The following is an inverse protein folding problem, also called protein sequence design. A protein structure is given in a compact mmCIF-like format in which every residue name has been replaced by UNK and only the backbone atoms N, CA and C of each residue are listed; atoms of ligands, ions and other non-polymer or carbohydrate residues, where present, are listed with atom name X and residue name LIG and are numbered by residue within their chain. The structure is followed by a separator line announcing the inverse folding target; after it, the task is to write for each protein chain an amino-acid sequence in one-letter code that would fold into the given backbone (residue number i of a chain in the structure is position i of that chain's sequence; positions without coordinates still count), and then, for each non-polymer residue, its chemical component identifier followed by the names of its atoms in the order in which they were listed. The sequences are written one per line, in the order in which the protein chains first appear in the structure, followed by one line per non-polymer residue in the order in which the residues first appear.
data_IF_232776273428
#
_entry.id   IF_232776273428
#
_cell.length_a   1.000
_cell.length_b   1.000
_cell.length_c   1.000
_cell.angle_alpha   90.00
_cell.angle_beta   90.00
_cell.angle_gamma   90.00
#
_symmetry.space_group_name_H-M   'P 1'
#
loop_
_entity.id
_entity.type
_entity.pdbx_description
1 polymer ?
#
# COMPACT_ATOMS: atom_id res chain seq x y z
N UNK A 1 -21.31 33.66 13.36
CA UNK A 1 -20.07 33.19 13.63
C UNK A 1 -19.03 31.91 13.00
N UNK A 2 -18.26 32.22 12.44
CA UNK A 2 -17.50 30.98 11.75
C UNK A 2 -16.60 30.58 12.62
N UNK A 3 -16.73 29.53 13.04
CA UNK A 3 -15.24 28.84 13.65
C UNK A 3 -14.35 28.49 13.02
N UNK A 4 -12.94 29.34 13.05
CA UNK A 4 -11.70 27.96 12.38
C UNK A 4 -11.26 26.89 13.00
N UNK A 5 -11.71 26.25 12.47
CA UNK A 5 -11.15 24.75 13.02
C UNK A 5 -10.19 24.63 12.16
N UNK A 6 -8.77 25.29 12.93
CA UNK A 6 -7.01 24.93 12.84
C UNK A 6 -6.61 23.45 12.73
N UNK A 7 -7.36 23.12 11.60
CA UNK A 7 -6.28 21.60 11.04
C UNK A 7 -4.54 22.05 10.86
N UNK A 8 -3.93 20.84 10.89
CA UNK A 8 -2.37 20.99 10.98
C UNK A 8 -2.90 21.22 9.55
N UNK A 9 -2.05 22.32 8.63
CA UNK A 9 -2.14 22.54 7.41
C UNK A 9 -1.09 21.61 6.65
N UNK A 10 -1.23 20.44 5.51
CA UNK A 10 -0.08 19.71 5.17
C UNK A 10 0.33 20.96 4.12
N UNK A 11 1.57 21.16 4.34
CA UNK A 11 2.72 22.10 3.66
C UNK A 11 2.50 21.26 2.03
N UNK A 12 2.48 22.54 1.33
CA UNK A 12 2.46 21.56 -0.10
C UNK A 12 3.48 21.27 -0.55
N UNK A 13 3.56 20.36 -1.31
CA UNK A 13 4.33 19.59 -1.85
C UNK A 13 5.70 20.27 -3.00
N UNK A 14 6.58 20.22 -1.80
CA UNK A 14 7.90 21.04 -2.77
C UNK A 14 7.97 20.70 -3.89
N UNK A 15 8.05 20.78 -4.73
CA UNK A 15 8.32 20.96 -6.05
C UNK A 15 10.02 20.53 -6.51
N UNK A 16 9.95 19.62 -7.27
CA UNK A 16 11.77 19.03 -7.35
C UNK A 16 12.39 19.54 -8.70
N UNK A 17 11.44 20.58 -9.49
CA UNK A 17 11.88 21.39 -11.00
C UNK A 17 13.20 22.19 -10.33
N UNK A 18 14.27 22.13 -10.54
CA UNK A 18 15.38 23.20 -10.54
C UNK A 18 15.13 23.79 -11.41
N UNK A 19 14.89 25.28 -11.14
CA UNK A 19 14.81 26.00 -12.56
C UNK A 19 16.05 26.12 -13.14
N UNK A 20 15.88 25.58 -14.74
CA UNK A 20 17.24 25.59 -15.44
C UNK A 20 17.64 26.95 -15.78
N UNK A 21 19.21 27.23 -15.50
CA UNK A 21 19.43 28.35 -15.69
C UNK A 21 19.35 29.12 -17.49
N UNK A 22 19.99 30.13 -17.44
CA UNK A 22 19.74 31.03 -18.66
C UNK A 22 20.98 30.83 -19.61
N UNK A 23 22.03 30.17 -19.15
CA UNK A 23 23.14 29.42 -19.81
C UNK A 23 23.03 28.17 -20.40
N UNK A 24 22.25 27.02 -19.43
CA UNK A 24 22.11 26.05 -20.05
C UNK A 24 21.05 26.11 -21.60
N UNK A 25 20.01 27.01 -21.28
CA UNK A 25 19.19 27.09 -22.43
C UNK A 25 19.76 27.82 -23.52
N UNK A 26 20.64 28.90 -23.11
CA UNK A 26 20.96 29.48 -24.30
C UNK A 26 22.30 28.45 -25.05
N UNK A 27 22.74 27.75 -24.16
CA UNK A 27 23.58 26.46 -25.06
C UNK A 27 22.73 25.46 -25.86
N UNK A 28 21.75 25.06 -25.35
CA UNK A 28 20.62 24.32 -25.88
C UNK A 28 20.21 25.10 -26.96
N UNK A 29 19.90 26.03 -27.04
CA UNK A 29 19.29 26.85 -28.51
C UNK A 29 20.52 26.99 -29.26
N UNK A 30 21.64 27.10 -29.37
CA UNK A 30 22.68 27.18 -30.20
C UNK A 30 23.41 25.98 -30.59
N UNK A 31 23.42 24.74 -29.82
CA UNK A 31 23.43 23.90 -30.63
C UNK A 31 21.97 23.26 -31.77
N UNK A 32 21.06 23.72 -31.51
CA UNK A 32 19.88 23.04 -31.79
C UNK A 32 19.87 23.80 -33.38
N UNK A 33 21.02 25.15 -33.35
CA UNK A 33 20.90 25.52 -34.81
C UNK A 33 21.85 25.19 -35.84
N UNK A 34 22.81 23.98 -35.27
CA UNK A 34 23.32 23.04 -36.32
C UNK A 34 23.73 22.04 -35.90
N UNK A 35 22.79 21.26 -35.20
CA UNK A 35 22.14 19.84 -34.63
C UNK A 35 20.42 19.23 -35.17
N UNK A 36 20.32 18.17 -35.03
CA UNK A 36 19.17 17.39 -34.77
C UNK A 36 18.28 17.53 -33.81
N UNK A 37 16.77 17.42 -33.64
CA UNK A 37 16.60 17.36 -32.24
C UNK A 37 16.56 16.15 -31.70
N UNK A 38 17.18 15.09 -32.10
CA UNK A 38 17.79 13.64 -31.85
C UNK A 38 19.03 14.20 -30.99
N UNK A 39 20.17 14.44 -32.04
CA UNK A 39 21.20 14.74 -31.54
C UNK A 39 21.31 15.92 -29.64
N UNK A 40 20.32 16.87 -30.12
CA UNK A 40 20.22 17.73 -29.05
C UNK A 40 20.29 16.94 -27.52
N UNK A 41 18.98 15.98 -27.90
CA UNK A 41 18.47 15.06 -26.78
C UNK A 41 19.22 14.29 -26.55
N UNK A 42 20.27 13.72 -27.25
CA UNK A 42 21.02 12.60 -27.05
C UNK A 42 22.50 13.61 -26.10
N UNK A 43 22.65 14.96 -26.31
CA UNK A 43 23.33 15.73 -25.48
C UNK A 43 23.25 16.56 -24.46
N UNK A 44 21.76 16.91 -24.63
CA UNK A 44 21.46 17.76 -23.34
C UNK A 44 20.17 16.89 -22.32
N UNK A 45 19.78 15.72 -23.48
CA UNK A 45 18.75 15.67 -22.79
C UNK A 45 18.87 14.33 -21.50
N UNK A 46 20.20 13.79 -21.34
CA UNK A 46 20.43 13.16 -20.01
C UNK A 46 20.40 13.49 -18.63
N UNK A 47 20.53 14.88 -18.43
CA UNK A 47 19.84 15.82 -17.24
C UNK A 47 18.06 15.45 -16.87
N UNK A 48 17.58 14.93 -17.51
CA UNK A 48 16.17 13.90 -17.24
C UNK A 48 16.19 12.41 -17.22
N UNK A 49 16.72 12.08 -17.55
CA UNK A 49 17.15 10.59 -17.63
C UNK A 49 17.22 9.69 -16.44
N UNK A 50 18.52 10.60 -15.71
CA UNK A 50 19.47 10.09 -14.41
C UNK A 50 18.27 9.83 -13.67
N UNK A 51 17.24 10.22 -13.40
CA UNK A 51 16.21 9.86 -12.57
C UNK A 51 14.83 9.14 -13.03
N UNK A 52 15.10 8.58 -14.41
CA UNK A 52 14.15 7.57 -14.67
C UNK A 52 14.81 6.48 -14.89
N UNK A 53 16.47 5.80 -14.46
CA UNK A 53 16.89 4.82 -14.95
C UNK A 53 17.49 4.34 -13.64
N UNK A 54 18.18 5.21 -12.27
CA UNK A 54 18.74 4.92 -11.35
C UNK A 54 18.11 5.35 -10.14
N UNK A 55 16.57 5.27 -10.17
CA UNK A 55 15.27 5.32 -9.06
C UNK A 55 14.57 4.22 -9.03
N UNK A 56 15.46 2.93 -9.29
CA UNK A 56 14.05 1.85 -8.08
C UNK A 56 14.60 0.69 -9.02
N UNK A 57 16.56 0.31 -9.36
CA UNK A 57 16.14 -1.31 -10.12
C UNK A 57 16.86 -2.05 -8.59
N UNK A 58 15.97 -1.90 -7.71
CA UNK A 58 16.16 -2.93 -6.97
C UNK A 58 14.83 -4.33 -6.99
N UNK A 59 14.83 -4.00 -8.75
CA UNK A 59 13.75 -5.53 -8.93
C UNK A 59 14.83 -6.69 -8.22
N UNK A 60 14.52 -7.38 -6.96
CA UNK A 60 15.34 -7.95 -6.47
C UNK A 60 14.04 -9.52 -7.16
N UNK A 61 13.47 -9.30 -8.38
CA UNK A 61 12.91 -10.48 -8.66
C UNK A 61 13.06 -10.25 -10.58
N UNK A 62 13.96 -11.32 -11.01
CA UNK A 62 13.79 -11.02 -12.83
C UNK A 62 12.43 -10.75 -13.02
N UNK A 63 12.28 -9.95 -14.30
CA UNK A 63 11.23 -9.95 -15.02
C UNK A 63 10.46 -11.07 -15.37
N UNK A 64 11.06 -12.66 -15.60
CA UNK A 64 10.30 -13.71 -16.19
C UNK A 64 9.58 -14.00 -14.91
N UNK A 65 10.68 -13.89 -13.44
CA UNK A 65 9.84 -14.36 -12.08
C UNK A 65 8.55 -13.36 -12.12
N UNK A 66 8.32 -12.22 -12.58
CA UNK A 66 7.57 -11.42 -11.56
C UNK A 66 6.38 -11.52 -12.92
N UNK A 67 7.14 -11.91 -14.20
CA UNK A 67 5.41 -12.70 -15.01
C UNK A 67 4.88 -14.08 -14.43
N UNK A 68 6.06 -14.62 -14.58
CA UNK A 68 5.35 -16.06 -13.89
C UNK A 68 4.62 -15.64 -12.44
N UNK A 69 4.49 -14.79 -11.39
CA UNK A 69 3.98 -14.60 -10.53
C UNK A 69 2.61 -13.63 -10.92
N UNK A 70 2.60 -13.14 -12.19
CA UNK A 70 1.21 -12.57 -12.46
C UNK A 70 0.69 -13.41 -13.16
N UNK A 71 0.76 -14.32 -13.72
CA UNK A 71 0.24 -15.54 -14.57
C UNK A 71 -0.36 -16.22 -13.25
N UNK A 72 0.10 -16.82 -12.30
CA UNK A 72 -0.65 -17.41 -10.97
C UNK A 72 -1.78 -16.40 -10.66
N UNK A 73 -1.27 -14.93 -9.93
CA UNK A 73 -2.16 -14.21 -9.37
C UNK A 73 -3.81 -14.27 -10.26
N UNK A 74 -2.90 -14.11 -11.98
CA UNK A 74 -4.68 -14.29 -12.30
C UNK A 74 -5.37 -15.12 -12.64
N UNK A 75 -4.68 -16.45 -12.63
CA UNK A 75 -5.18 -17.64 -12.62
C UNK A 75 -5.93 -17.87 -11.08
N UNK A 76 -5.39 -17.53 -9.97
CA UNK A 76 -6.35 -17.51 -8.39
C UNK A 76 -7.43 -16.48 -8.00
N UNK A 77 -7.46 -15.54 -9.36
CA UNK A 77 -8.29 -14.56 -9.24
C UNK A 77 -9.68 -14.90 -10.15
N UNK A 78 -9.62 -16.07 -11.57
CA UNK A 78 -10.50 -16.58 -12.40
C UNK A 78 -10.80 -17.56 -11.41
N UNK A 79 -10.57 -18.00 -10.77
CA UNK A 79 -11.09 -19.17 -9.45
C UNK A 79 -12.23 -18.70 -8.56
N UNK A 80 -12.43 -16.85 -8.63
CA UNK A 80 -12.91 -16.28 -7.81
C UNK A 80 -12.22 -16.66 -5.88
N UNK A 81 -11.28 -17.16 -5.89
CA UNK A 81 -10.38 -16.91 -4.80
C UNK A 81 -9.37 -15.33 -4.36
N UNK A 82 -9.97 -14.80 -3.18
CA UNK A 82 -9.05 -13.32 -3.03
C UNK A 82 -7.78 -13.72 -2.60
N UNK A 83 -6.89 -12.84 -2.77
CA UNK A 83 -5.71 -13.03 -2.36
C UNK A 83 -5.05 -12.10 -1.84
N UNK A 84 -4.93 -12.69 -0.52
CA UNK A 84 -4.45 -11.64 0.21
C UNK A 84 -2.73 -11.13 0.54
N UNK A 85 -2.51 -10.32 1.43
CA UNK A 85 -0.99 -9.81 1.18
C UNK A 85 -0.21 -10.81 1.46
N UNK A 86 -0.53 -11.94 2.24
CA UNK A 86 0.35 -13.06 2.69
C UNK A 86 0.86 -14.26 1.58
N UNK A 87 -0.37 -14.56 1.11
CA UNK A 87 0.16 -15.60 0.01
C UNK A 87 0.10 -15.13 -0.91
N UNK A 88 0.51 -13.25 -1.40
CA UNK A 88 1.38 -12.83 -2.49
C UNK A 88 2.51 -13.12 -1.97
N UNK A 89 2.76 -12.83 -0.81
CA UNK A 89 4.21 -13.10 -0.45
C UNK A 89 5.01 -14.25 -0.35
N UNK A 90 4.09 -15.20 -0.16
CA UNK A 90 4.85 -16.78 -0.33
C UNK A 90 4.78 -17.15 -1.61
N UNK A 91 4.27 -17.45 -2.49
CA UNK A 91 3.92 -17.56 -4.16
C UNK A 91 5.41 -16.88 -4.45
N UNK A 92 5.50 -15.28 -3.87
CA UNK A 92 7.21 -14.56 -4.66
C UNK A 92 8.11 -15.31 -3.99
N UNK A 93 8.34 -15.63 -2.85
CA UNK A 93 9.27 -16.61 -2.00
C UNK A 93 9.39 -17.69 -2.86
N UNK A 94 8.55 -18.72 -2.80
CA UNK A 94 8.68 -19.97 -4.16
C UNK A 94 8.83 -19.43 -5.10
N UNK A 95 8.35 -18.15 -5.56
CA UNK A 95 9.06 -18.06 -7.31
C UNK A 95 10.48 -18.28 -7.17
N UNK A 96 10.84 -17.07 -6.18
CA UNK A 96 12.22 -16.61 -6.40
C UNK A 96 13.24 -17.69 -5.99
N UNK A 97 13.31 -19.16 -4.93
CA UNK A 97 13.54 -20.29 -5.23
C UNK A 97 13.84 -20.66 -6.76
N UNK A 98 12.60 -20.91 -7.20
CA UNK A 98 12.69 -21.43 -8.50
C UNK A 98 13.97 -20.85 -9.39
N UNK A 99 13.96 -19.33 -9.82
CA UNK A 99 14.54 -18.67 -10.09
C UNK A 99 16.40 -18.70 -9.24
N UNK A 100 16.57 -19.19 -8.53
CA UNK A 100 17.86 -19.54 -7.42
C UNK A 100 17.96 -18.10 -7.05
N UNK A 101 17.32 -17.21 -6.65
CA UNK A 101 17.52 -15.99 -5.94
C UNK A 101 16.90 -16.53 -4.20
N UNK A 102 18.50 -16.34 -3.53
CA UNK A 102 19.04 -16.62 -2.45
C UNK A 102 17.71 -15.60 -0.75
N UNK A 103 16.95 -16.60 -0.30
CA UNK A 103 16.33 -15.76 0.35
C UNK A 103 16.29 -14.45 1.41
N UNK A 104 17.80 -14.27 1.42
CA UNK A 104 18.19 -13.39 1.77
C UNK A 104 18.26 -12.73 1.30
N UNK A 105 18.37 -12.57 0.30
CA UNK A 105 18.50 -11.09 -0.86
C UNK A 105 16.93 -11.16 -0.82
N UNK A 106 15.58 -11.92 -1.44
CA UNK A 106 14.78 -11.42 -1.68
C UNK A 106 13.54 -11.99 -0.04
N UNK A 107 12.76 -11.01 0.27
CA UNK A 107 12.21 -10.77 1.70
C UNK A 107 10.44 -10.87 0.95
N UNK A 108 10.37 -10.55 -0.28
CA UNK A 108 9.12 -10.33 -0.46
C UNK A 108 8.52 -9.24 0.61
N UNK A 109 9.17 -8.32 0.68
CA UNK A 109 8.70 -7.15 1.51
C UNK A 109 7.48 -6.56 1.09
N UNK A 110 6.80 -5.79 2.12
CA UNK A 110 5.32 -4.96 2.34
C UNK A 110 6.01 -4.12 0.96
N UNK A 111 6.96 -3.05 1.20
CA UNK A 111 7.35 -2.13 0.09
C UNK A 111 7.50 -2.70 -1.49
N UNK A 112 8.37 -4.20 -1.67
CA UNK A 112 8.04 -4.42 -2.70
C UNK A 112 6.79 -5.09 -3.21
N UNK A 113 6.06 -5.56 -2.63
CA UNK A 113 4.71 -5.70 -3.17
C UNK A 113 4.13 -4.78 -3.58
N UNK A 114 3.95 -3.86 -2.60
CA UNK A 114 3.09 -2.38 -3.08
C UNK A 114 3.59 -1.87 -4.39
N UNK A 115 5.27 -1.92 -4.88
CA UNK A 115 5.61 -1.65 -6.01
C UNK A 115 5.23 -2.53 -6.97
N UNK A 116 5.63 -3.78 -7.27
CA UNK A 116 4.85 -5.11 -7.69
C UNK A 116 3.76 -4.90 -8.06
N UNK A 117 2.62 -4.68 -7.66
CA UNK A 117 1.29 -4.48 -7.67
C UNK A 117 0.67 -3.43 -8.47
N UNK A 118 1.68 -2.08 -8.22
CA UNK A 118 2.00 -1.11 -8.79
C UNK A 118 2.14 -0.88 -10.01
N UNK A 119 3.20 -1.83 -10.64
CA UNK A 119 3.92 -1.73 -11.33
C UNK A 119 2.79 -2.64 -12.55
N UNK A 120 2.05 -3.59 -12.26
CA UNK A 120 0.98 -4.33 -13.06
C UNK A 120 -0.32 -3.88 -12.53
N UNK A 121 -0.40 -2.77 -12.00
CA UNK A 121 -1.89 -1.83 -12.12
C UNK A 121 -3.22 -3.03 -11.50
N UNK A 122 -3.00 -3.88 -10.22
CA UNK A 122 -2.76 -4.68 -9.40
C UNK A 122 -3.52 -4.30 -7.83
N UNK A 123 -4.68 -4.60 -7.49
CA UNK A 123 -4.96 -4.40 -6.22
C UNK A 123 -5.21 -5.74 -5.02
N UNK A 124 -4.74 -5.82 -3.88
CA UNK A 124 -5.15 -7.01 -3.60
C UNK A 124 -6.97 -6.97 -2.61
N UNK A 125 -7.27 -8.08 -2.81
CA UNK A 125 -8.89 -8.18 -2.51
C UNK A 125 -9.13 -7.66 -0.85
N UNK A 126 -9.37 -6.54 -1.09
CA UNK A 126 -10.14 -6.56 0.54
C UNK A 126 -11.49 -7.66 0.96
N UNK A 127 -11.27 -7.75 2.26
CA UNK A 127 -12.25 -8.78 2.81
C UNK A 127 -13.43 -7.98 2.94
N UNK A 128 -14.88 -8.28 2.30
CA UNK A 128 -15.51 -7.40 2.03
C UNK A 128 -16.05 -8.27 3.36
N UNK A 129 -16.81 -6.97 4.37
CA UNK A 129 -17.33 -7.58 5.56
C UNK A 129 -18.80 -8.05 5.57
N UNK A 130 -19.30 -8.83 7.25
CA UNK A 130 -20.28 -9.51 7.32
C UNK A 130 -21.08 -10.74 6.76
N UNK A 131 -21.07 -10.79 5.50
CA UNK A 131 -21.59 -11.68 4.74
C UNK A 131 -21.19 -12.96 5.08
N UNK A 132 -19.61 -13.36 5.29
CA UNK A 132 -18.97 -14.85 5.14
C UNK A 132 -18.33 -15.49 6.56
N UNK A 133 -18.90 -14.66 7.94
CA UNK A 133 -18.73 -15.77 9.08
C UNK A 133 -19.38 -16.68 8.93
N UNK A 134 -19.71 -17.65 9.03
CA UNK A 134 -20.34 -19.39 9.39
C UNK A 134 -21.42 -18.81 10.31
N UNK A 135 -22.68 -19.33 10.01
CA UNK A 135 -23.49 -18.59 11.38
C UNK A 135 -23.32 -19.41 12.50
N UNK A 136 -22.55 -20.31 12.64
CA UNK A 136 -22.23 -21.12 14.03
C UNK A 136 -21.25 -19.66 14.55
N UNK A 137 -20.11 -19.24 14.35
CA UNK A 137 -19.09 -18.59 14.60
C UNK A 137 -19.76 -17.50 15.37
N UNK A 138 -20.85 -16.95 14.61
CA UNK A 138 -21.24 -15.88 15.01
C UNK A 138 -22.55 -15.58 16.35
N UNK A 139 -23.41 -17.04 16.22
CA UNK A 139 -23.80 -17.18 17.42
C UNK A 139 -23.58 -17.31 18.96
N UNK A 140 -21.85 -18.07 18.79
CA UNK A 140 -20.78 -18.21 19.95
C UNK A 140 -20.21 -16.70 20.64
N UNK A 141 -20.20 -15.67 19.58
CA UNK A 141 -19.97 -14.54 19.90
C UNK A 141 -20.78 -13.44 20.43
N UNK A 142 -22.38 -13.92 19.70
CA UNK A 142 -23.16 -12.96 20.64
C UNK A 142 -24.22 -13.50 21.75
N UNK A 143 -23.60 -14.94 22.31
CA UNK A 143 -24.08 -15.28 23.35
C UNK A 143 -22.60 -15.43 24.41
N UNK A 144 -21.60 -15.18 24.07
CA UNK A 144 -20.90 -14.62 24.87
C UNK A 144 -20.53 -12.90 25.26
N UNK A 145 -21.16 -11.95 24.24
CA UNK A 145 -21.26 -10.86 25.04
C UNK A 145 -22.71 -10.80 25.69
N UNK A 146 -23.54 -11.48 25.19
CA UNK A 146 -25.11 -11.40 26.27
C UNK A 146 -24.42 -11.98 27.42
N UNK A 147 -23.67 -13.02 27.75
CA UNK A 147 -23.08 -13.02 29.06
C UNK A 147 -22.38 -11.94 29.83
N UNK A 148 -21.75 -11.32 28.83
CA UNK A 148 -20.69 -10.49 29.63
C UNK A 148 -21.32 -9.37 29.63
N UNK A 149 -22.46 -8.82 29.41
CA UNK A 149 -23.44 -7.79 28.94
C UNK A 149 -23.84 -7.92 30.62
N UNK A 150 -24.57 -9.37 30.60
CA UNK A 150 -25.64 -9.19 31.95
C UNK A 150 -25.10 -9.27 33.14
N UNK A 151 -23.91 -9.70 33.50
CA UNK A 151 -22.54 -10.35 34.50
C UNK A 151 -22.00 -8.16 34.95
N UNK A 152 -22.56 -7.17 33.84
CA UNK A 152 -22.65 -5.84 34.34
C UNK A 152 -22.96 -5.27 34.94
N UNK A 153 -24.73 -6.01 34.79
CA UNK A 153 -25.95 -5.30 35.42
C UNK A 153 -26.36 -5.53 36.37
N UNK A 154 -25.57 -6.83 37.40
CA UNK A 154 -26.24 -7.13 38.33
C UNK A 154 -25.32 -6.41 39.35
N UNK A 155 -24.57 -5.65 39.38
CA UNK A 155 -23.57 -5.16 40.14
C UNK A 155 -23.54 -3.71 40.82
N UNK A 156 -25.05 -3.32 40.67
CA UNK A 156 -24.97 -2.03 41.56
C UNK A 156 -26.94 -1.63 41.26
N UNK A 157 -27.74 -2.50 42.77
CA UNK A 157 -28.79 -2.16 43.16
C UNK A 157 -28.19 -2.11 44.91
N UNK A 158 -27.49 -1.24 44.97
CA UNK A 158 -27.98 -1.55 46.67
C UNK A 158 -29.24 -0.70 47.12
N UNK A 159 -30.29 -1.40 47.53
CA UNK A 159 -31.26 -1.04 48.35
C UNK A 159 -30.94 0.02 49.54
N UNK A 160 -31.11 1.54 49.10
CA UNK A 160 -31.04 2.59 50.32
C UNK A 160 -32.53 2.49 51.22
N UNK A 161 -32.30 1.55 52.15
CA UNK A 161 -33.23 1.65 52.82
C UNK A 161 -33.61 3.53 53.67
N UNK A 162 -34.77 3.64 53.35
CA UNK A 162 -35.06 4.70 53.94
C UNK A 162 -36.08 4.40 55.71
N UNK A 163 -35.66 4.10 56.69
CA UNK A 163 -36.21 4.55 57.48
C UNK A 163 -36.22 6.26 57.90
N UNK A 164 -37.45 6.47 58.04
CA UNK A 164 -38.03 7.71 58.95
C UNK A 164 -38.45 7.00 60.52
N UNK A 165 -37.60 7.25 61.42
CA UNK A 165 -38.60 7.22 62.75
C UNK A 165 -37.73 8.49 63.39
N UNK A 166 -39.37 8.63 63.16
CA UNK A 166 -39.68 10.30 64.02
C UNK A 166 -40.38 9.04 65.30
N UNK A 167 -39.88 9.44 66.96
CA UNK A 167 -40.42 9.14 68.09
C UNK A 167 -39.29 10.21 69.21
#
# INVERSE_FOLDING_TARGET
MRVSVKGKRRKPPKYKNTAETFEFKAAVLTYYDTHTMAAAIGAFGQHHDSQAETLGSAKTLSDDAELDLFEWLVAVRRNRIPVSATMLQQEALEIAKLYDVPETAFAASSTWMAAYLSRYSLSLSARTRQGQSAPADSNEFAQNFAATSLACVDSDVGEVSWDDDVG
#
